data_IF_048505712449
#
_entry.id   IF_048505712449
#
_cell.length_a   1.000
_cell.length_b   1.000
_cell.length_c   1.000
_cell.angle_alpha   90.00
_cell.angle_beta   90.00
_cell.angle_gamma   90.00
#
_symmetry.space_group_name_H-M   'P 1'
#
loop_
_entity.id
_entity.type
_entity.pdbx_description
1 polymer ?
#
# COMPACT_ATOMS: atom_id res chain seq x y z
N UNK A 1 -23.41 -91.24 10.06
CA UNK A 1 -24.38 -90.54 9.62
C UNK A 1 -23.90 -89.25 8.96
N UNK A 2 -24.08 -88.91 7.78
CA UNK A 2 -24.44 -86.93 7.63
C UNK A 2 -24.51 -86.05 7.49
N UNK A 3 -24.28 -85.01 7.26
CA UNK A 3 -24.78 -83.79 6.72
C UNK A 3 -24.09 -82.96 6.29
N UNK A 4 -24.25 -83.02 5.36
CA UNK A 4 -23.55 -81.73 3.83
C UNK A 4 -23.75 -80.36 4.22
N UNK A 5 -22.56 -79.87 4.11
CA UNK A 5 -23.05 -78.37 3.62
C UNK A 5 -22.13 -77.59 2.84
N UNK A 6 -22.66 -77.18 1.88
CA UNK A 6 -22.16 -76.83 0.44
C UNK A 6 -21.70 -75.49 0.81
N UNK A 7 -20.52 -75.53 -0.02
CA UNK A 7 -19.50 -73.74 -0.62
C UNK A 7 -19.76 -74.00 -2.20
N UNK A 8 -21.08 -72.66 -2.01
CA UNK A 8 -20.78 -71.80 -3.38
C UNK A 8 -19.50 -70.89 -3.34
N UNK A 9 -18.64 -71.64 -4.32
CA UNK A 9 -17.52 -70.73 -5.02
C UNK A 9 -18.01 -69.87 -6.01
N UNK A 10 -18.17 -68.73 -5.75
CA UNK A 10 -18.70 -67.79 -6.69
C UNK A 10 -17.40 -67.28 -7.42
N UNK A 11 -17.12 -68.32 -8.63
CA UNK A 11 -16.06 -67.70 -9.72
C UNK A 11 -16.60 -66.75 -10.47
N UNK A 12 -16.31 -65.34 -10.00
CA UNK A 12 -16.37 -64.49 -11.30
C UNK A 12 -14.99 -64.61 -12.14
N UNK A 13 -15.69 -64.50 -13.39
CA UNK A 13 -14.87 -64.99 -14.91
C UNK A 13 -13.83 -63.91 -14.96
N UNK A 14 -12.60 -63.95 -14.88
CA UNK A 14 -11.61 -63.55 -15.13
C UNK A 14 -11.53 -61.78 -16.29
N UNK A 15 -12.69 -62.00 -16.85
CA UNK A 15 -13.32 -60.82 -17.66
C UNK A 15 -14.12 -59.52 -16.74
N UNK A 16 -14.60 -60.15 -15.58
CA UNK A 16 -15.69 -59.13 -14.95
C UNK A 16 -14.38 -58.59 -13.69
N UNK A 17 -13.40 -59.30 -13.51
CA UNK A 17 -12.12 -58.44 -12.62
C UNK A 17 -11.41 -57.81 -13.48
N UNK A 18 -11.21 -57.76 -14.46
CA UNK A 18 -10.11 -56.71 -15.12
C UNK A 18 -11.00 -55.63 -15.52
N UNK A 19 -12.31 -55.90 -15.90
CA UNK A 19 -13.11 -55.00 -15.85
C UNK A 19 -13.43 -53.99 -14.80
N UNK A 20 -13.55 -54.36 -13.58
CA UNK A 20 -13.59 -53.68 -12.24
C UNK A 20 -12.54 -52.62 -11.72
N UNK A 21 -11.40 -53.57 -12.36
CA UNK A 21 -10.03 -53.26 -11.76
C UNK A 21 -9.65 -51.85 -12.66
N UNK A 22 -10.18 -51.72 -13.65
CA UNK A 22 -9.72 -50.89 -14.93
C UNK A 22 -10.87 -49.71 -14.26
N UNK A 23 -11.91 -49.78 -14.25
CA UNK A 23 -13.04 -48.79 -13.40
C UNK A 23 -12.45 -48.13 -12.30
N UNK A 24 -11.78 -49.25 -11.21
CA UNK A 24 -11.48 -48.69 -10.07
C UNK A 24 -10.38 -47.84 -9.99
N UNK A 25 -8.83 -48.42 -11.06
CA UNK A 25 -8.05 -47.22 -11.20
C UNK A 25 -8.05 -46.37 -12.39
N UNK A 26 -8.97 -46.27 -12.99
CA UNK A 26 -10.09 -44.97 -13.39
C UNK A 26 -10.40 -44.51 -12.64
N UNK A 27 -11.22 -44.81 -11.65
CA UNK A 27 -11.45 -43.74 -10.78
C UNK A 27 -10.74 -43.26 -9.79
N UNK A 28 -9.02 -44.23 -9.16
CA UNK A 28 -8.42 -43.30 -8.77
C UNK A 28 -7.39 -42.41 -9.43
N UNK A 29 -7.66 -42.51 -11.00
CA UNK A 29 -6.78 -41.66 -11.70
C UNK A 29 -7.19 -40.20 -11.58
N UNK A 30 -8.93 -40.43 -11.84
CA UNK A 30 -9.66 -39.10 -12.37
C UNK A 30 -9.62 -38.52 -10.73
N UNK A 31 -8.74 -39.07 -9.78
CA UNK A 31 -9.31 -38.32 -8.19
C UNK A 31 -7.51 -37.80 -7.85
N UNK A 32 -6.71 -38.09 -9.22
CA UNK A 32 -5.65 -37.51 -8.65
C UNK A 32 -4.82 -36.80 -9.64
N UNK A 33 -5.89 -36.07 -10.81
CA UNK A 33 -5.67 -34.65 -11.26
C UNK A 33 -6.37 -33.85 -11.03
N UNK A 34 -6.83 -33.53 -9.52
CA UNK A 34 -7.50 -32.45 -9.18
C UNK A 34 -6.14 -32.02 -8.44
N UNK A 35 -5.28 -30.93 -9.49
CA UNK A 35 -4.38 -29.86 -9.02
C UNK A 35 -4.24 -29.53 -7.36
N UNK A 36 -3.80 -30.63 -6.71
CA UNK A 36 -3.42 -29.96 -5.31
C UNK A 36 -3.41 -28.51 -5.42
N UNK A 37 -4.24 -27.51 -4.94
CA UNK A 37 -4.10 -26.64 -4.34
C UNK A 37 -2.69 -26.09 -3.68
N UNK A 38 -2.02 -24.89 -4.48
CA UNK A 38 -0.81 -24.63 -3.49
C UNK A 38 -1.62 -23.68 -2.32
N UNK A 39 -1.34 -23.60 -0.98
CA UNK A 39 -1.59 -22.22 0.07
C UNK A 39 -0.49 -21.21 -0.09
N UNK A 40 -1.03 -20.57 0.08
CA UNK A 40 -0.14 -19.05 -0.03
C UNK A 40 0.02 -18.09 1.15
N UNK A 41 0.31 -17.72 2.15
CA UNK A 41 0.30 -16.47 2.76
C UNK A 41 1.10 -14.95 2.41
N UNK A 42 0.15 -14.00 2.19
CA UNK A 42 0.96 -12.72 1.69
C UNK A 42 0.26 -11.84 2.92
N UNK A 43 1.20 -10.97 3.72
CA UNK A 43 1.30 -9.98 4.24
C UNK A 43 0.71 -8.62 3.58
N UNK A 44 -0.05 -7.97 3.82
CA UNK A 44 -0.38 -6.45 3.34
C UNK A 44 0.12 -5.28 3.86
N UNK A 45 1.49 -5.65 3.87
CA UNK A 45 2.36 -4.69 4.67
C UNK A 45 3.19 -4.91 5.91
N UNK A 46 4.05 -4.06 6.25
CA UNK A 46 4.77 -4.20 7.61
C UNK A 46 4.02 -3.70 9.04
N UNK A 47 4.77 -3.59 9.81
CA UNK A 47 4.50 -2.62 10.86
C UNK A 47 4.44 -1.11 10.87
N UNK A 48 3.12 -0.48 11.15
CA UNK A 48 2.90 0.84 10.52
C UNK A 48 2.35 1.23 9.33
N UNK A 49 1.86 -0.04 8.37
CA UNK A 49 1.33 -0.11 7.36
C UNK A 49 0.06 -1.18 7.10
N UNK A 50 -0.85 -1.41 6.46
CA UNK A 50 -2.13 -2.13 6.07
C UNK A 50 -2.59 -1.30 4.46
N UNK A 51 -2.63 -2.10 3.67
CA UNK A 51 -2.60 -2.17 2.53
C UNK A 51 -4.03 -3.16 1.99
N UNK A 52 -4.22 -3.92 3.52
CA UNK A 52 -5.34 -5.19 2.91
C UNK A 52 -6.52 -4.72 2.33
N UNK A 53 -7.05 -3.70 2.72
CA UNK A 53 -7.99 -3.30 1.92
C UNK A 53 -8.27 -2.67 0.32
N UNK A 54 -7.08 -2.91 -0.15
CA UNK A 54 -6.73 -2.04 -1.49
C UNK A 54 -6.75 -3.62 -2.30
N UNK A 55 -6.14 -4.87 -1.09
CA UNK A 55 -5.76 -6.11 -1.88
C UNK A 55 -7.41 -6.73 -2.37
N UNK A 56 -8.39 -6.45 -1.15
CA UNK A 56 -9.47 -6.61 -0.88
C UNK A 56 -10.74 -6.05 -2.12
N UNK A 57 -10.45 -4.79 -1.75
CA UNK A 57 -10.95 -4.06 -2.87
C UNK A 57 -10.92 -4.34 -4.13
N UNK A 58 -9.55 -4.68 -4.72
CA UNK A 58 -9.48 -4.32 -6.07
C UNK A 58 -9.39 -6.24 -6.96
N UNK A 59 -9.27 -6.82 -5.83
CA UNK A 59 -9.46 -8.56 -5.94
C UNK A 59 -8.22 -9.00 -6.24
N UNK A 60 -7.04 -8.18 -5.87
CA UNK A 60 -5.55 -8.47 -6.29
C UNK A 60 -4.85 -8.52 -5.01
N UNK A 61 -3.79 -9.20 -5.42
CA UNK A 61 -2.37 -9.81 -4.40
C UNK A 61 -1.32 -9.18 -4.73
N UNK A 62 -0.75 -8.26 -4.59
CA UNK A 62 0.62 -7.93 -5.00
C UNK A 62 2.00 -7.79 -3.71
N UNK A 63 2.99 -8.01 -4.79
CA UNK A 63 4.35 -7.58 -3.91
C UNK A 63 5.09 -6.87 -4.26
N UNK A 64 6.46 -6.15 -3.54
CA UNK A 64 7.08 -5.57 -4.55
C UNK A 64 8.67 -6.39 -4.03
N UNK A 65 9.98 -6.00 -4.33
CA UNK A 65 11.31 -6.38 -4.04
C UNK A 65 10.77 -7.83 -4.92
N UNK A 66 12.85 -8.06 -5.18
CA UNK A 66 13.20 -9.23 -6.28
C UNK A 66 12.65 -10.63 -5.66
N UNK A 67 12.35 -10.63 -4.69
CA UNK A 67 12.65 -12.32 -3.97
C UNK A 67 11.18 -12.37 -3.93
N UNK A 68 9.88 -11.51 -3.55
CA UNK A 68 8.93 -11.42 -3.21
C UNK A 68 7.88 -12.14 -5.04
N UNK A 69 8.92 -11.16 -5.80
CA UNK A 69 8.44 -11.07 -7.16
C UNK A 69 8.50 -12.75 -7.80
N UNK A 70 10.09 -13.33 -7.75
CA UNK A 70 9.74 -14.46 -7.69
C UNK A 70 9.21 -15.56 -6.67
N UNK A 71 8.43 -15.09 -5.73
CA UNK A 71 7.82 -15.92 -5.55
C UNK A 71 6.46 -16.14 -5.81
N UNK A 72 5.67 -15.12 -6.31
CA UNK A 72 4.23 -14.55 -6.64
C UNK A 72 4.71 -15.16 -8.28
N UNK A 73 5.58 -15.22 -9.17
CA UNK A 73 5.79 -16.05 -10.64
C UNK A 73 5.40 -17.44 -10.47
N UNK A 74 5.55 -17.92 -8.84
CA UNK A 74 4.54 -19.35 -9.00
C UNK A 74 3.63 -19.60 -8.61
N UNK A 75 3.10 -18.46 -8.27
CA UNK A 75 1.52 -18.93 -7.78
C UNK A 75 0.91 -18.75 -9.16
N UNK A 76 -0.28 -19.86 -9.30
CA UNK A 76 -1.41 -20.35 -10.33
C UNK A 76 -2.92 -20.02 -9.83
N UNK A 77 -3.32 -20.26 -11.36
CA UNK A 77 -4.78 -20.27 -11.12
C UNK A 77 -5.19 -21.54 -10.28
N UNK A 78 -6.53 -21.35 -9.11
CA UNK A 78 -6.52 -22.10 -8.58
C UNK A 78 -6.17 -22.04 -7.27
N UNK A 79 -4.62 -22.36 -6.87
CA UNK A 79 -4.06 -21.40 -5.60
C UNK A 79 -4.82 -20.99 -4.89
N UNK A 80 -4.71 -20.89 -3.17
CA UNK A 80 -5.51 -20.07 -2.48
C UNK A 80 -3.99 -19.13 -1.83
N UNK A 81 -4.89 -17.98 -1.59
CA UNK A 81 -4.26 -16.63 -0.56
C UNK A 81 -4.87 -16.39 -0.05
N UNK A 82 -3.84 -16.28 1.59
CA UNK A 82 -4.23 -15.93 2.71
C UNK A 82 -3.69 -14.60 2.93
N UNK A 83 -4.52 -13.62 3.23
CA UNK A 83 -4.00 -12.55 3.50
C UNK A 83 -3.61 -12.17 5.09
N UNK A 84 -2.55 -12.04 5.62
CA UNK A 84 -2.35 -12.17 7.11
C UNK A 84 -1.89 -10.44 7.55
N UNK A 85 -2.65 -10.13 8.98
CA UNK A 85 -2.03 -9.12 9.66
C UNK A 85 -1.14 -9.19 10.80
N UNK A 86 0.31 -9.02 10.99
CA UNK A 86 1.39 -9.69 10.89
C UNK A 86 1.36 -11.18 11.34
N UNK A 87 1.75 -11.79 12.46
CA UNK A 87 1.88 -13.28 12.84
C UNK A 87 0.93 -13.80 13.43
N UNK A 88 -0.48 -13.13 13.78
CA UNK A 88 -1.18 -13.67 14.71
C UNK A 88 -2.86 -13.38 13.97
N UNK A 89 -3.02 -12.87 13.28
CA UNK A 89 -4.06 -12.50 12.37
C UNK A 89 -4.14 -12.98 11.03
N UNK A 90 -5.90 -13.47 10.46
CA UNK A 90 -5.55 -14.04 8.92
C UNK A 90 -7.05 -13.04 9.20
N UNK A 91 -7.14 -12.25 7.37
CA UNK A 91 -7.97 -10.58 7.09
C UNK A 91 -8.74 -11.70 6.25
N UNK A 92 -8.90 -12.49 5.05
CA UNK A 92 -9.01 -13.16 3.94
C UNK A 92 -8.95 -14.04 3.79
N UNK A 93 -9.35 -14.92 2.97
CA UNK A 93 -8.41 -15.92 1.72
C UNK A 93 -9.22 -16.02 0.51
N UNK A 94 -8.64 -16.16 -0.39
CA UNK A 94 -9.22 -16.35 -1.48
C UNK A 94 -8.46 -17.48 -2.75
N UNK A 95 -9.17 -17.81 -3.79
CA UNK A 95 -8.90 -18.36 -4.45
C UNK A 95 -8.15 -17.43 -5.69
N UNK A 96 -7.34 -18.05 -6.75
CA UNK A 96 -6.58 -17.22 -7.95
C UNK A 96 -7.23 -17.60 -8.82
N UNK A 97 -7.49 -16.79 -9.78
CA UNK A 97 -8.20 -16.65 -10.66
C UNK A 97 -7.77 -15.96 -11.66
N UNK A 98 -8.61 -16.57 -12.98
CA UNK A 98 -7.50 -15.65 -14.26
C UNK A 98 -8.61 -14.53 -14.36
N UNK A 99 -7.84 -13.33 -15.15
CA UNK A 99 -8.94 -12.30 -15.92
C UNK A 99 -7.79 -12.12 -16.78
N UNK A 100 -8.78 -11.76 -18.28
CA UNK A 100 -8.69 -11.39 -19.48
C UNK A 100 -7.32 -12.84 -20.04
N UNK A 101 -7.25 -14.10 -19.55
CA UNK A 101 -6.53 -15.06 -19.46
C UNK A 101 -5.19 -15.20 -18.79
N UNK A 102 -5.00 -13.89 -17.71
CA UNK A 102 -3.91 -14.44 -17.00
C UNK A 102 -4.44 -14.28 -15.78
N UNK A 103 -3.62 -15.05 -14.41
CA UNK A 103 -4.05 -15.59 -13.57
C UNK A 103 -2.53 -14.30 -12.39
N UNK A 104 -1.73 -14.01 -12.95
CA UNK A 104 -0.96 -13.11 -12.33
C UNK A 104 0.28 -12.60 -13.52
N UNK A 105 0.84 -11.08 -12.81
CA UNK A 105 1.41 -10.28 -13.71
C UNK A 105 3.02 -9.33 -13.16
N UNK A 106 3.45 -8.74 -14.12
CA UNK A 106 4.83 -8.39 -13.02
C UNK A 106 5.01 -6.91 -14.28
N UNK A 107 4.60 -5.74 -13.31
CA UNK A 107 4.89 -4.35 -13.93
C UNK A 107 3.77 -4.00 -15.09
N UNK A 108 2.99 -4.34 -15.41
CA UNK A 108 1.89 -4.18 -16.40
C UNK A 108 0.72 -3.45 -15.79
N UNK A 109 0.68 -3.37 -14.82
CA UNK A 109 -0.15 -2.46 -13.79
C UNK A 109 0.62 -1.01 -13.07
N UNK A 110 0.51 0.62 -14.05
CA UNK A 110 0.87 1.45 -13.48
C UNK A 110 0.34 2.16 -12.27
N UNK A 111 -0.71 1.64 -11.53
CA UNK A 111 -0.84 1.90 -10.45
C UNK A 111 -0.11 1.31 -9.32
N UNK A 112 0.50 0.26 -9.92
CA UNK A 112 1.06 -0.67 -8.37
C UNK A 112 2.66 -0.10 -9.09
N UNK A 113 3.23 0.85 -9.83
CA UNK A 113 4.14 1.52 -9.71
C UNK A 113 4.53 2.67 -9.04
N UNK A 114 3.63 3.14 -7.88
CA UNK A 114 3.54 4.10 -7.29
C UNK A 114 2.58 3.75 -6.43
N UNK A 115 2.34 3.03 -5.09
CA UNK A 115 1.94 2.66 -4.47
C UNK A 115 2.20 3.50 -2.57
N UNK A 116 2.25 4.81 -2.42
CA UNK A 116 2.90 5.34 -1.28
C UNK A 116 4.21 5.72 -1.77
N UNK A 117 4.70 5.74 -2.99
CA UNK A 117 6.66 5.57 -2.98
C UNK A 117 7.16 4.18 -3.45
N UNK A 118 6.00 2.87 -3.07
CA UNK A 118 6.39 1.62 -3.15
C UNK A 118 6.60 1.18 -4.57
N UNK A 119 6.84 0.25 -5.46
CA UNK A 119 7.04 -0.46 -6.10
C UNK A 119 6.66 -1.77 -6.26
N UNK A 120 5.38 -1.98 -6.20
CA UNK A 120 4.81 -3.28 -6.12
C UNK A 120 4.72 -3.94 -7.36
N UNK A 121 5.49 -4.28 -8.51
CA UNK A 121 5.09 -4.56 -9.59
C UNK A 121 4.68 -6.17 -9.96
N UNK A 122 4.22 -6.84 -8.90
CA UNK A 122 3.70 -8.59 -9.36
C UNK A 122 2.87 -8.61 -8.58
N UNK A 123 1.90 -9.22 -9.03
CA UNK A 123 0.24 -9.32 -8.54
C UNK A 123 -0.02 -10.74 -9.14
N UNK A 124 -1.16 -11.29 -8.46
CA UNK A 124 -2.15 -12.12 -8.90
C UNK A 124 -3.60 -12.07 -9.15
N UNK A 125 -4.53 -12.21 -9.33
CA UNK A 125 -6.04 -11.49 -8.73
C UNK A 125 -6.24 -13.17 -8.09
N UNK A 126 -7.29 -12.53 -7.20
CA UNK A 126 -7.97 -13.55 -6.26
C UNK A 126 -9.74 -13.31 -5.71
N UNK A 127 -10.51 -14.47 -5.90
CA UNK A 127 -11.59 -13.99 -5.55
C UNK A 127 -11.73 -14.00 -3.83
N UNK A 128 -11.72 -12.69 -2.76
CA UNK A 128 -11.65 -12.54 -1.54
C UNK A 128 -12.99 -13.15 -1.23
N UNK A 129 -12.96 -13.94 0.02
CA UNK A 129 -13.73 -13.96 1.16
C UNK A 129 -13.59 -13.95 2.53
N UNK A 130 -14.01 -12.48 2.87
CA UNK A 130 -13.66 -11.97 3.97
C UNK A 130 -14.71 -12.13 5.08
N UNK A 131 -14.07 -12.73 6.15
CA UNK A 131 -14.68 -13.12 7.60
C UNK A 131 -15.35 -11.35 8.36
N UNK A 132 -16.40 -11.96 8.91
CA UNK A 132 -16.88 -10.37 9.65
C UNK A 132 -15.70 -9.58 10.57
N UNK A 133 -15.07 -10.95 11.05
CA UNK A 133 -13.98 -10.02 11.60
C UNK A 133 -12.92 -10.70 11.50
N UNK A 134 -11.33 -10.32 11.34
CA UNK A 134 -10.54 -11.21 11.59
C UNK A 134 -10.20 -12.62 12.61
N UNK A 135 -9.33 -13.33 11.87
CA UNK A 135 -9.10 -14.81 12.37
C UNK A 135 -7.98 -14.61 13.17
N UNK A 136 -7.99 -15.17 14.56
CA UNK A 136 -6.93 -14.83 15.36
C UNK A 136 -6.55 -16.24 15.11
N UNK A 137 -5.04 -16.36 15.02
CA UNK A 137 -3.87 -17.82 14.54
C UNK A 137 -2.79 -17.77 15.44
N UNK A 138 -1.92 -18.37 15.50
CA UNK A 138 -0.69 -18.34 15.56
C UNK A 138 0.50 -18.98 14.37
N UNK A 139 1.54 -19.04 14.56
CA UNK A 139 2.47 -20.15 13.22
C UNK A 139 2.79 -19.30 12.18
N UNK A 140 2.44 -17.78 11.79
CA UNK A 140 2.28 -17.58 10.42
C UNK A 140 3.73 -16.78 10.83
N UNK A 141 4.36 -16.54 9.56
CA UNK A 141 5.66 -16.30 9.07
C UNK A 141 6.12 -15.11 8.57
N UNK A 142 7.11 -14.59 8.87
CA UNK A 142 7.11 -12.89 8.70
C UNK A 142 7.33 -12.72 7.25
N UNK A 143 7.86 -13.79 6.44
CA UNK A 143 7.92 -13.32 5.18
C UNK A 143 6.11 -12.91 4.47
N UNK A 144 6.80 -11.55 3.37
CA UNK A 144 5.71 -10.89 2.81
C UNK A 144 4.75 -12.13 1.65
N UNK A 145 5.97 -13.09 1.40
CA UNK A 145 5.42 -14.06 0.61
C UNK A 145 5.49 -15.44 1.16
N UNK A 146 4.49 -16.94 0.95
CA UNK A 146 5.24 -17.72 1.12
C UNK A 146 4.40 -18.52 1.54
N UNK A 147 4.37 -20.36 0.97
CA UNK A 147 3.45 -21.40 1.01
C UNK A 147 3.06 -20.98 2.83
N UNK A 148 2.22 -21.76 3.19
CA UNK A 148 1.31 -21.31 4.11
C UNK A 148 2.05 -22.79 4.83
N UNK A 149 2.40 -22.48 6.15
CA UNK A 149 3.30 -23.42 7.13
C UNK A 149 2.71 -24.73 7.00
N UNK A 150 1.42 -24.56 7.90
CA UNK A 150 0.50 -25.39 9.05
C UNK A 150 -0.36 -25.60 8.15
N UNK A 151 -1.31 -26.87 8.44
CA UNK A 151 -2.31 -27.34 7.93
C UNK A 151 -3.48 -26.89 8.66
N UNK A 152 -3.01 -26.36 9.83
CA UNK A 152 -4.61 -25.75 10.40
C UNK A 152 -4.57 -24.17 9.82
N UNK A 153 -3.79 -23.33 8.87
CA UNK A 153 -4.19 -22.09 8.13
C UNK A 153 -4.80 -22.55 6.90
N UNK A 154 -4.31 -23.49 6.53
CA UNK A 154 -5.43 -24.21 5.52
C UNK A 154 -6.15 -25.12 5.81
N UNK A 155 -6.87 -25.39 6.62
CA UNK A 155 -7.80 -25.48 7.25
C UNK A 155 -8.97 -24.19 7.32
N UNK A 156 -8.18 -23.23 7.77
CA UNK A 156 -8.70 -21.98 8.23
C UNK A 156 -8.95 -21.05 6.77
N UNK A 157 -8.00 -21.68 5.87
CA UNK A 157 -8.56 -21.06 4.15
C UNK A 157 -9.80 -21.70 3.54
N UNK A 158 -9.97 -23.00 4.08
CA UNK A 158 -11.11 -23.72 3.11
C UNK A 158 -12.44 -23.45 3.88
N UNK A 159 -12.05 -23.38 5.13
CA UNK A 159 -13.68 -22.52 6.22
C UNK A 159 -13.92 -21.39 5.61
N UNK A 160 -13.12 -20.41 5.40
CA UNK A 160 -13.42 -19.04 4.77
C UNK A 160 -13.55 -19.41 3.04
N UNK A 161 -13.24 -20.05 2.30
CA UNK A 161 -14.01 -19.68 0.82
C UNK A 161 -15.12 -20.41 0.81
N UNK A 162 -15.86 -20.78 1.83
CA UNK A 162 -17.44 -20.87 1.87
C UNK A 162 -18.33 -19.70 2.04
N UNK A 163 -17.57 -18.83 2.45
CA UNK A 163 -18.10 -17.62 2.67
C UNK A 163 -18.09 -16.85 1.11
N UNK A 164 -19.32 -15.99 1.11
CA UNK A 164 -19.56 -15.45 -0.28
C UNK A 164 -17.98 -14.81 -0.74
N UNK A 165 -18.07 -14.26 -2.12
CA UNK A 165 -16.92 -13.93 -2.77
C UNK A 165 -16.58 -12.10 -2.99
N UNK A 166 -16.02 -11.78 -1.94
CA UNK A 166 -16.41 -10.06 -2.31
C UNK A 166 -16.20 -9.57 -3.89
N UNK A 167 -17.38 -8.91 -3.82
CA UNK A 167 -17.02 -8.09 -5.35
C UNK A 167 -16.12 -6.85 -5.64
N UNK A 168 -14.88 -7.30 -6.29
CA UNK A 168 -14.26 -6.12 -6.18
C UNK A 168 -14.53 -4.98 -7.10
N UNK A 169 -14.01 -3.64 -6.80
CA UNK A 169 -14.19 -2.83 -7.39
C UNK A 169 -13.68 -2.69 -8.56
N UNK A 170 -13.27 -1.69 -9.78
CA UNK A 170 -12.18 -1.54 -10.99
C UNK A 170 -11.19 -1.29 -10.56
N UNK A 171 -10.12 -1.59 -10.92
CA UNK A 171 -8.68 -1.39 -10.34
C UNK A 171 -8.32 0.30 -11.20
N UNK A 172 -7.95 0.83 -10.26
CA UNK A 172 -7.56 2.13 -10.64
C UNK A 172 -7.26 2.95 -12.01
N UNK A 173 -7.67 3.58 -12.86
CA UNK A 173 -6.90 3.89 -14.21
C UNK A 173 -5.67 4.88 -14.13
N UNK A 174 -5.09 5.29 -15.51
CA UNK A 174 -3.52 5.11 -15.25
C UNK A 174 -3.76 6.80 -15.12
N UNK A 175 -3.18 7.64 -14.75
CA UNK A 175 -2.49 8.99 -14.59
C UNK A 175 -1.51 9.52 -15.34
N UNK A 176 -1.69 10.42 -15.95
CA UNK A 176 -0.87 11.57 -16.74
C UNK A 176 0.26 12.08 -15.63
N UNK A 177 1.18 12.04 -16.23
CA UNK A 177 2.65 11.91 -15.67
C UNK A 177 3.04 13.73 -15.55
N UNK A 178 3.49 14.47 -14.65
CA UNK A 178 3.83 15.71 -14.71
C UNK A 178 5.39 16.19 -14.63
N UNK A 179 5.75 16.64 -15.94
CA UNK A 179 7.25 17.22 -15.81
C UNK A 179 7.72 18.55 -15.04
N UNK A 180 8.85 19.01 -15.01
CA UNK A 180 9.36 20.58 -14.25
C UNK A 180 9.15 21.32 -15.11
N UNK A 181 8.01 21.77 -16.45
CA UNK A 181 8.10 22.77 -16.75
C UNK A 181 6.36 22.78 -16.32
N UNK A 182 5.97 21.94 -16.89
CA UNK A 182 4.30 22.05 -16.16
C UNK A 182 4.09 22.44 -14.44
N UNK A 183 4.91 21.88 -13.34
CA UNK A 183 5.05 22.24 -12.33
C UNK A 183 5.57 23.78 -12.15
N UNK A 184 6.78 24.18 -12.85
CA UNK A 184 7.09 25.95 -12.76
C UNK A 184 6.02 26.81 -12.87
N UNK A 185 5.99 26.53 -14.25
CA UNK A 185 4.45 27.24 -14.52
C UNK A 185 3.04 27.82 -13.93
N UNK A 186 3.10 26.07 -13.20
CA UNK A 186 2.11 26.44 -12.33
C UNK A 186 2.05 26.43 -10.97
N UNK A 187 3.35 26.53 -9.95
CA UNK A 187 3.92 27.51 -9.30
C UNK A 187 3.97 28.80 -9.25
N UNK A 188 4.38 29.33 -10.64
CA UNK A 188 4.30 30.97 -11.01
C UNK A 188 2.79 31.53 -10.67
N UNK A 189 1.80 30.68 -11.41
CA UNK A 189 0.31 31.32 -11.26
C UNK A 189 0.25 31.11 -10.03
N UNK A 190 0.61 30.18 -9.00
CA UNK A 190 -0.44 30.14 -7.73
C UNK A 190 0.81 31.19 -6.56
N UNK A 191 1.54 32.24 -7.24
CA UNK A 191 2.35 33.33 -6.54
C UNK A 191 3.53 32.94 -5.73
N UNK A 192 4.41 31.85 -7.06
CA UNK A 192 6.06 31.51 -6.85
C UNK A 192 6.49 32.23 -7.49
N UNK A 193 7.53 33.51 -6.63
CA UNK A 193 8.15 34.64 -7.68
C UNK A 193 8.93 34.10 -8.64
N UNK A 194 8.94 34.33 -9.86
CA UNK A 194 9.83 34.44 -11.07
C UNK A 194 11.28 34.02 -10.84
N UNK A 195 11.92 35.21 -9.76
CA UNK A 195 13.16 34.77 -9.38
C UNK A 195 13.72 34.03 -8.54
N UNK A 196 12.70 33.34 -7.76
CA UNK A 196 12.74 31.97 -7.11
C UNK A 196 12.58 30.79 -7.73
N UNK A 197 12.46 30.49 -9.30
CA UNK A 197 11.79 29.66 -10.14
C UNK A 197 13.40 28.29 -10.28
N UNK A 198 14.33 29.56 -10.63
CA UNK A 198 15.76 28.85 -10.88
C UNK A 198 16.10 28.27 -9.16
N UNK A 199 16.19 28.36 -8.10
CA UNK A 199 16.01 28.08 -7.20
C UNK A 199 15.70 26.95 -7.06
N UNK A 200 14.03 27.10 -6.87
CA UNK A 200 13.56 25.62 -7.29
C UNK A 200 13.79 24.55 -7.82
N UNK A 201 13.85 24.88 -9.13
CA UNK A 201 14.59 23.66 -9.92
C UNK A 201 15.61 23.43 -10.13
N UNK A 202 16.56 23.99 -9.68
CA UNK A 202 17.82 23.36 -8.61
C UNK A 202 17.93 22.41 -7.76
N UNK A 203 16.66 22.85 -7.02
CA UNK A 203 16.46 21.77 -5.19
C UNK A 203 15.80 20.96 -5.57
N UNK A 204 14.87 20.87 -6.29
CA UNK A 204 13.97 19.95 -6.77
C UNK A 204 14.99 18.64 -7.76
N UNK A 205 15.59 18.97 -8.36
CA UNK A 205 16.69 18.57 -8.87
C UNK A 205 17.57 17.40 -7.79
N UNK A 206 18.40 18.70 -6.61
CA UNK A 206 18.74 18.03 -5.47
C UNK A 206 18.40 16.84 -4.82
N UNK A 207 17.16 17.31 -4.51
CA UNK A 207 16.16 16.72 -3.62
C UNK A 207 15.69 14.92 -4.28
N UNK A 208 15.54 15.24 -5.64
CA UNK A 208 15.31 13.77 -6.43
C UNK A 208 16.99 13.07 -6.82
N UNK A 209 18.04 13.54 -7.02
CA UNK A 209 18.98 12.98 -7.37
C UNK A 209 19.31 11.93 -5.22
N UNK A 210 18.99 13.18 -4.49
CA UNK A 210 19.40 12.43 -3.29
C UNK A 210 18.47 11.08 -2.53
N UNK A 211 17.21 11.65 -3.05
CA UNK A 211 15.68 10.23 -2.88
C UNK A 211 16.15 9.46 -3.67
N UNK A 212 16.80 9.37 -4.50
CA UNK A 212 16.93 8.27 -5.41
C UNK A 212 18.10 7.85 -4.78
N UNK A 213 19.23 8.25 -4.55
CA UNK A 213 20.22 7.60 -4.36
C UNK A 213 20.00 7.11 -2.51
N UNK A 214 18.95 7.04 -2.03
CA UNK A 214 19.24 6.39 -0.89
C UNK A 214 17.87 5.54 -1.28
N UNK A 215 16.86 5.73 -1.84
CA UNK A 215 15.64 4.81 -2.80
C UNK A 215 17.02 3.53 -2.67
N UNK A 216 17.83 3.69 -3.82
CA UNK A 216 19.01 2.12 -4.45
C UNK A 216 20.19 1.92 -3.91
N UNK A 217 20.66 3.00 -2.68
CA UNK A 217 22.22 2.31 -2.73
C UNK A 217 21.66 2.35 -0.78
N UNK A 218 21.19 2.69 -0.38
CA UNK A 218 21.13 2.62 1.14
C UNK A 218 20.06 1.18 1.79
N UNK A 219 20.24 0.80 2.86
CA UNK A 219 18.99 0.32 3.25
C UNK A 219 17.99 1.13 3.94
N UNK A 220 16.96 1.34 3.84
CA UNK A 220 15.55 1.90 3.78
C UNK A 220 15.67 2.16 5.69
N UNK A 221 15.92 1.61 6.20
CA UNK A 221 16.08 1.30 7.93
C UNK A 221 16.86 2.50 8.48
N UNK A 222 18.09 2.89 7.06
CA UNK A 222 18.98 3.76 7.76
C UNK A 222 18.74 5.20 7.59
N UNK A 223 17.59 5.36 6.67
CA UNK A 223 17.50 6.55 6.12
C UNK A 223 16.23 6.91 7.03
N UNK A 224 16.58 7.78 8.27
CA UNK A 224 15.47 8.00 9.30
C UNK A 224 15.05 9.26 8.85
N UNK A 225 14.02 9.76 9.98
CA UNK A 225 12.89 10.76 9.78
C UNK A 225 13.63 11.94 9.78
N UNK A 226 14.83 12.31 10.48
CA UNK A 226 16.22 13.24 10.99
C UNK A 226 16.61 13.50 9.54
N UNK A 227 17.28 12.56 8.72
CA UNK A 227 17.65 12.94 7.43
C UNK A 227 16.62 13.32 6.20
N UNK A 228 15.28 12.74 5.91
CA UNK A 228 14.56 13.16 5.63
C UNK A 228 13.88 14.53 5.58
N UNK A 229 13.60 15.19 6.78
CA UNK A 229 13.47 16.44 7.53
C UNK A 229 14.61 17.43 6.81
N UNK A 230 15.58 17.05 7.07
CA UNK A 230 17.14 18.48 6.75
C UNK A 230 17.55 18.11 5.47
N UNK A 231 17.56 16.76 4.80
CA UNK A 231 17.97 17.10 3.76
C UNK A 231 17.31 16.90 2.23
N UNK A 232 15.76 16.89 2.50
CA UNK A 232 14.78 16.64 1.48
C UNK A 232 13.79 17.35 2.04
N UNK A 233 13.35 17.76 3.31
CA UNK A 233 12.24 18.31 2.99
C UNK A 233 12.22 19.71 3.59
N UNK A 234 13.08 20.23 4.02
CA UNK A 234 13.51 21.62 4.71
C UNK A 234 14.27 22.42 3.36
N UNK A 235 15.01 22.00 2.56
CA UNK A 235 15.19 22.69 1.46
C UNK A 235 14.05 22.84 0.28
N UNK A 236 13.27 21.70 0.62
CA UNK A 236 11.94 22.30 -0.85
C UNK A 236 10.96 23.30 0.23
N UNK A 237 11.22 23.47 1.48
CA UNK A 237 10.28 24.63 1.71
C UNK A 237 11.35 25.32 1.36
N UNK A 238 12.19 25.78 1.70
CA UNK A 238 12.67 27.28 1.53
C UNK A 238 12.94 27.52 0.14
N UNK A 239 13.12 26.70 -0.68
CA UNK A 239 13.03 26.76 -2.03
C UNK A 239 11.64 27.15 -2.65
N UNK A 240 10.37 26.80 -2.40
CA UNK A 240 9.30 27.12 -2.28
C UNK A 240 8.83 28.84 -1.63
N UNK A 241 9.75 29.16 -0.79
CA UNK A 241 9.57 30.67 -0.57
C UNK A 241 9.27 31.22 1.03
N UNK A 242 9.23 30.03 1.93
CA UNK A 242 9.61 30.23 3.47
C UNK A 242 10.65 30.80 3.76
N UNK A 243 10.70 31.49 4.63
CA UNK A 243 11.77 32.19 5.51
C UNK A 243 12.52 30.67 6.28
N UNK A 244 13.68 30.83 6.95
CA UNK A 244 13.91 30.08 8.22
C UNK A 244 13.44 30.63 9.58
N UNK A 245 13.11 31.95 9.39
CA UNK A 245 12.10 32.84 10.59
C UNK A 245 10.47 31.93 10.58
N UNK A 246 9.83 31.84 9.65
CA UNK A 246 8.77 31.17 9.50
C UNK A 246 8.70 29.70 9.64
N UNK A 247 9.66 28.94 9.86
CA UNK A 247 9.73 27.53 9.78
C UNK A 247 10.04 26.98 11.34
N UNK A 248 9.69 26.48 12.02
CA UNK A 248 9.97 25.39 13.67
C UNK A 248 10.17 24.28 13.18
N UNK A 249 11.23 24.24 13.47
CA UNK A 249 11.70 22.30 13.98
C UNK A 249 11.70 22.06 15.19
N UNK A 250 10.74 20.98 15.12
CA UNK A 250 10.61 19.76 16.81
C UNK A 250 9.36 20.97 17.50
N UNK A 251 8.43 21.49 16.81
CA UNK A 251 7.83 22.41 18.06
C UNK A 251 6.81 21.43 19.07
N UNK A 252 6.91 22.01 20.41
CA UNK A 252 6.11 20.95 21.05
C UNK A 252 4.58 21.30 20.97
N UNK A 253 4.08 20.29 20.97
CA UNK A 253 2.59 20.34 21.52
C UNK A 253 2.14 19.45 22.54
N UNK A 254 0.85 19.91 22.49
CA UNK A 254 -0.07 18.73 23.73
C UNK A 254 0.31 17.34 24.37
N UNK A 255 0.81 16.65 23.19
CA UNK A 255 1.05 15.46 23.26
C UNK A 255 2.65 15.24 22.19
N UNK A 256 3.56 15.98 22.45
CA UNK A 256 4.92 15.48 21.70
C UNK A 256 5.72 16.91 21.42
N UNK A 257 6.11 16.37 19.81
CA UNK A 257 6.36 17.24 19.17
C UNK A 257 6.24 17.06 17.61
N UNK A 258 5.85 18.77 17.03
CA UNK A 258 5.93 18.31 15.44
C UNK A 258 7.13 18.89 14.65
N UNK A 259 7.03 17.77 13.93
CA UNK A 259 8.37 17.81 13.07
C UNK A 259 8.86 19.15 12.39
N UNK A 260 8.03 19.42 11.82
CA UNK A 260 8.03 21.16 11.06
C UNK A 260 7.04 21.55 11.13
N UNK A 261 6.76 23.26 11.74
CA UNK A 261 5.64 23.65 11.61
C UNK A 261 5.74 25.15 10.90
N UNK A 262 5.04 25.28 9.71
CA UNK A 262 5.24 26.92 9.25
C UNK A 262 4.50 28.01 9.36
N UNK A 263 4.88 28.92 9.74
CA UNK A 263 3.87 30.32 10.32
C UNK A 263 4.08 31.33 9.32
N UNK A 264 2.33 31.84 9.39
CA UNK A 264 1.99 32.63 8.12
C UNK A 264 3.54 34.10 8.40
N UNK A 265 3.52 34.18 9.73
CA UNK A 265 4.67 35.56 10.39
C UNK A 265 6.12 34.69 11.05
N UNK A 266 6.83 35.22 10.73
CA UNK A 266 7.96 35.08 11.75
C UNK A 266 7.47 34.69 13.09
N UNK A 267 7.78 33.32 13.41
CA UNK A 267 7.95 32.58 14.60
C UNK A 267 8.00 33.70 15.96
N UNK A 268 7.14 34.09 16.90
CA UNK A 268 7.27 34.22 18.24
C UNK A 268 6.37 33.36 19.12
N UNK A 269 7.04 32.25 19.59
CA UNK A 269 6.09 31.49 20.60
C UNK A 269 4.75 31.54 20.56
N UNK A 270 3.83 31.69 19.75
CA UNK A 270 2.32 31.33 19.43
C UNK A 270 2.00 30.64 18.15
N UNK A 271 1.50 29.66 18.84
CA UNK A 271 0.93 28.12 17.83
C UNK A 271 -0.15 29.20 16.82
N UNK A 272 -1.12 29.97 17.32
CA UNK A 272 -2.17 30.77 16.58
C UNK A 272 -1.42 31.16 15.38
N UNK A 273 -0.52 30.97 14.53
CA UNK A 273 -0.64 31.59 13.28
C UNK A 273 0.53 30.57 12.37
N UNK A 274 0.70 29.31 13.61
CA UNK A 274 1.44 27.54 12.16
C UNK A 274 0.04 27.76 11.58
N UNK A 275 0.28 27.46 10.06
CA UNK A 275 -0.72 27.24 9.12
C UNK A 275 -0.35 25.96 8.36
N UNK A 276 0.67 25.31 8.85
CA UNK A 276 1.08 24.23 7.78
C UNK A 276 1.98 23.44 9.06
N UNK A 277 1.59 22.43 8.90
CA UNK A 277 2.27 21.02 9.63
C UNK A 277 2.74 20.05 8.59
N UNK A 278 3.65 19.54 8.81
CA UNK A 278 4.98 18.25 8.15
C UNK A 278 5.12 17.29 9.03
N UNK A 279 4.68 16.39 9.05
CA UNK A 279 4.92 15.51 9.56
C UNK A 279 5.68 14.59 8.62
N UNK A 280 7.45 14.06 9.46
CA UNK A 280 7.89 13.27 8.84
C UNK A 280 8.26 12.07 8.76
N UNK A 281 8.66 10.96 7.91
CA UNK A 281 8.72 9.52 8.30
C UNK A 281 9.97 9.37 7.41
N UNK A 282 10.74 7.49 8.00
CA UNK A 282 11.92 7.45 7.86
C UNK A 282 11.32 6.80 6.53
N UNK A 283 12.45 6.29 5.68
CA UNK A 283 11.89 5.66 4.26
C UNK A 283 11.28 4.26 4.25
N UNK A 284 11.42 3.42 5.66
CA UNK A 284 11.01 2.50 5.53
C UNK A 284 9.04 2.28 6.05
N UNK A 285 9.06 3.33 6.23
CA UNK A 285 7.53 3.75 7.07
C UNK A 285 6.61 3.79 5.90
N UNK A 286 5.12 3.36 6.05
CA UNK A 286 4.21 4.21 5.37
C UNK A 286 3.92 5.52 5.51
N UNK A 287 3.30 6.24 4.59
CA UNK A 287 2.72 7.55 4.81
C UNK A 287 1.32 7.80 5.39
N UNK A 288 0.75 6.41 6.56
CA UNK A 288 -0.61 7.06 6.57
C UNK A 288 -0.33 7.55 8.12
N UNK A 289 -1.66 8.67 7.76
CA UNK A 289 -1.97 9.68 8.78
C UNK A 289 -3.44 9.37 9.89
N UNK A 290 -2.99 9.05 11.05
CA UNK A 290 -3.76 8.52 12.12
C UNK A 290 -4.68 9.76 12.39
N UNK A 291 -5.74 9.10 12.69
CA UNK A 291 -7.26 9.75 12.93
C UNK A 291 -6.67 11.14 14.31
N UNK A 292 -6.22 9.79 15.73
CA UNK A 292 -5.30 10.75 16.36
C UNK A 292 -4.54 12.01 16.26
N UNK A 293 -3.71 11.95 15.15
CA UNK A 293 -3.00 13.02 14.94
C UNK A 293 -3.46 14.05 14.68
N UNK A 294 -4.73 13.76 13.42
CA UNK A 294 -5.57 14.87 12.82
C UNK A 294 -6.32 15.31 14.13
N UNK A 295 -7.04 14.69 14.78
CA UNK A 295 -7.94 15.40 15.93
C UNK A 295 -6.91 16.90 16.62
N UNK A 296 -5.60 15.74 17.02
CA UNK A 296 -4.63 16.69 17.69
C UNK A 296 -4.39 18.29 17.14
N UNK A 297 -4.06 17.94 16.04
CA UNK A 297 -3.17 18.96 15.31
C UNK A 297 -4.48 20.20 15.18
N UNK A 298 -6.16 19.47 14.78
CA UNK A 298 -6.94 20.58 14.52
C UNK A 298 -7.09 21.56 16.06
N UNK A 299 -6.87 20.50 17.29
CA UNK A 299 -7.11 21.36 18.09
C UNK A 299 -6.12 22.05 18.84
N UNK A 300 -4.91 21.75 19.00
CA UNK A 300 -3.38 22.60 19.18
C UNK A 300 -2.69 23.47 18.40
N UNK A 301 -3.46 23.77 16.96
CA UNK A 301 -2.82 24.40 15.68
C UNK A 301 -4.60 24.95 15.33
N UNK A 302 -4.95 25.92 16.15
CA UNK A 302 -6.68 26.28 15.31
C UNK A 302 -6.32 27.24 13.87
N UNK A 303 -5.33 27.51 13.55
CA UNK A 303 -5.15 28.46 12.39
C UNK A 303 -4.39 27.69 11.44
N UNK A 304 -4.18 25.64 11.51
CA UNK A 304 -3.43 24.96 10.64
C UNK A 304 -4.70 24.62 9.71
N UNK A 305 -4.17 25.00 8.32
CA UNK A 305 -4.84 24.75 7.05
C UNK A 305 -4.69 23.71 6.66
N UNK A 306 -3.52 22.79 6.51
CA UNK A 306 -2.32 21.90 6.00
C UNK A 306 -2.12 20.98 6.62
N UNK A 307 -2.19 19.76 6.89
CA UNK A 307 -0.99 19.19 7.08
C UNK A 307 -0.60 17.81 6.55
N UNK A 308 0.82 18.01 6.45
CA UNK A 308 1.66 17.36 5.32
C UNK A 308 2.09 15.87 5.63
N UNK A 309 1.99 14.68 5.41
CA UNK A 309 2.73 13.49 5.98
C UNK A 309 3.81 13.15 4.65
N UNK A 310 4.67 12.62 5.27
CA UNK A 310 6.49 12.85 3.96
C UNK A 310 7.61 11.98 4.26
N UNK A 311 7.68 11.06 3.70
CA UNK A 311 9.74 10.58 3.86
C UNK A 311 10.37 11.38 3.12
N UNK A 312 9.96 12.29 2.71
CA UNK A 312 10.94 13.44 2.06
C UNK A 312 10.83 13.53 0.43
N UNK A 313 10.55 12.32 -0.13
CA UNK A 313 10.15 12.43 -2.18
C UNK A 313 8.68 11.92 -1.96
N UNK A 314 7.83 11.23 -1.03
CA UNK A 314 6.33 11.42 -1.67
C UNK A 314 5.74 11.89 -0.30
N UNK A 315 4.77 12.48 -0.58
CA UNK A 315 3.60 13.49 0.27
C UNK A 315 2.64 13.63 0.38
N UNK A 316 1.39 12.87 1.61
CA UNK A 316 -0.21 13.27 1.63
C UNK A 316 -0.18 14.71 1.82
N UNK A 317 -1.46 14.90 1.65
CA UNK A 317 -1.57 16.23 1.73
C UNK A 317 -3.50 16.56 2.17
N UNK A 318 -3.55 16.90 3.79
CA UNK A 318 -4.76 16.75 4.48
C UNK A 318 -5.32 18.17 4.83
N UNK A 319 -6.06 18.47 3.48
CA UNK A 319 -6.84 19.97 3.76
C UNK A 319 -7.64 19.97 5.34
N UNK A 320 -7.77 20.76 5.99
CA UNK A 320 -8.71 21.21 6.82
C UNK A 320 -9.68 21.81 5.95
N UNK A 321 -11.00 20.98 6.84
CA UNK A 321 -12.06 20.98 6.02
C UNK A 321 -12.97 22.56 6.92
N UNK A 322 -14.10 23.19 6.11
CA UNK A 322 -14.85 24.15 6.54
C UNK A 322 -15.14 23.58 8.28
N UNK A 323 -15.59 22.77 8.39
CA UNK A 323 -16.23 21.94 10.03
C UNK A 323 -15.02 21.94 11.20
N UNK A 324 -13.82 22.65 10.62
CA UNK A 324 -12.48 22.26 12.09
C UNK A 324 -11.91 21.42 11.41
N UNK A 325 -12.23 19.98 11.05
CA UNK A 325 -11.71 18.56 10.55
C UNK A 325 -10.76 17.97 9.77
N UNK A 326 -9.78 17.46 10.22
CA UNK A 326 -8.86 17.25 8.44
C UNK A 326 -9.72 15.83 8.41
N UNK A 327 -9.16 15.36 7.00
CA UNK A 327 -9.80 14.03 6.27
C UNK A 327 -9.17 13.18 6.78
N UNK A 328 -9.45 11.65 6.59
CA UNK A 328 -8.71 10.54 6.91
C UNK A 328 -8.10 10.36 5.86
N UNK A 329 -8.84 10.31 4.46
CA UNK A 329 -8.31 10.66 3.23
C UNK A 329 -7.42 11.37 3.22
N UNK A 330 -6.33 11.26 2.36
CA UNK A 330 -5.54 12.72 1.55
C UNK A 330 -6.10 13.16 0.62
N UNK A 331 -6.08 14.66 0.67
CA UNK A 331 -6.66 15.49 -0.50
C UNK A 331 -5.81 15.42 -1.60
N UNK A 332 -4.71 15.16 -1.70
CA UNK A 332 -3.88 14.91 -2.66
C UNK A 332 -2.67 14.38 -2.45
N UNK A 333 -1.59 13.85 -3.40
CA UNK A 333 -0.25 12.96 -3.11
C UNK A 333 0.35 13.32 -4.29
N UNK A 334 1.65 13.36 -3.71
CA UNK A 334 2.82 14.28 -4.91
C UNK A 334 3.90 13.00 -4.52
N UNK A 335 4.48 12.17 -5.12
CA UNK A 335 5.94 11.75 -5.60
C UNK A 335 6.74 12.46 -6.26
N UNK A 336 8.28 12.91 -6.00
CA UNK A 336 8.75 13.76 -6.36
C UNK A 336 9.32 12.87 -7.30
N UNK A 337 9.72 11.82 -7.42
CA UNK A 337 10.53 11.00 -8.66
C UNK A 337 9.84 10.55 -9.67
N UNK A 338 8.06 10.70 -9.29
CA UNK A 338 7.23 10.42 -10.39
C UNK A 338 5.85 10.62 -10.64
N UNK A 339 6.32 12.31 -10.42
CA UNK A 339 5.16 13.24 -10.12
C UNK A 339 4.13 12.86 -10.97
N UNK A 340 2.19 12.89 -10.86
CA UNK A 340 1.18 12.72 -11.78
C UNK A 340 -0.01 13.39 -11.02
N UNK A 341 -0.68 14.12 -12.23
CA UNK A 341 -1.90 14.49 -12.39
C UNK A 341 -2.86 14.27 -10.85
N UNK A 342 -2.71 13.02 -11.34
CA UNK A 342 -3.80 12.31 -9.59
C UNK A 342 -3.21 11.45 -8.76
N UNK A 343 -3.78 10.97 -7.58
CA UNK A 343 -3.07 10.00 -7.16
C UNK A 343 -3.19 8.77 -7.51
N UNK A 344 -2.35 7.77 -7.87
CA UNK A 344 -2.78 6.18 -8.84
C UNK A 344 -3.86 5.70 -7.74
N UNK A 345 -3.53 5.44 -6.55
CA UNK A 345 -4.42 4.55 -5.52
C UNK A 345 -5.89 5.13 -6.01
N UNK A 346 -6.03 6.00 -5.78
CA UNK A 346 -7.31 6.95 -5.66
C UNK A 346 -7.32 8.46 -6.69
N UNK A 347 -7.77 7.67 -8.34
CA UNK A 347 -7.62 9.38 -9.26
C UNK A 347 -8.48 10.00 -9.31
N UNK A 348 -9.72 9.59 -8.79
CA UNK A 348 -11.13 9.96 -9.15
C UNK A 348 -11.43 10.67 -7.46
N UNK A 349 -10.58 10.83 -6.12
CA UNK A 349 -11.73 10.90 -5.16
C UNK A 349 -9.71 11.85 -4.91
N UNK A 350 -8.79 11.67 -5.01
CA UNK A 350 -7.55 12.27 -4.38
C UNK A 350 -6.70 13.22 -5.70
N UNK A 351 -6.36 14.38 -6.05
CA UNK A 351 -5.35 15.23 -6.72
C UNK A 351 -3.93 14.58 -6.61
N UNK A 352 -3.68 15.22 -7.31
CA UNK A 352 -2.09 14.97 -7.47
C UNK A 352 -1.25 15.80 -7.36
N UNK A 353 0.26 16.44 -7.94
CA UNK A 353 1.37 16.57 -7.72
C UNK A 353 1.41 18.15 -7.38
N UNK A 354 0.57 18.97 -8.55
CA UNK A 354 0.00 20.41 -8.28
C UNK A 354 -0.11 21.03 -7.12
N UNK A 355 -1.34 20.23 -6.56
CA UNK A 355 -2.20 20.37 -5.68
C UNK A 355 -1.70 20.62 -4.47
N UNK A 356 -0.85 19.34 -3.94
CA UNK A 356 0.33 19.18 -2.73
C UNK A 356 1.67 20.30 -3.33
N UNK A 357 2.10 20.87 -4.18
CA UNK A 357 2.74 21.93 -4.47
C UNK A 357 2.34 23.43 -4.25
N UNK A 358 0.97 24.05 -4.77
CA UNK A 358 0.02 24.65 -4.14
C UNK A 358 -0.08 24.72 -2.65
N UNK A 359 0.06 23.75 -2.21
CA UNK A 359 -0.53 23.94 -0.79
C UNK A 359 0.77 24.03 0.54
N UNK A 360 1.86 24.19 0.15
CA UNK A 360 3.13 23.87 0.38
C UNK A 360 3.54 24.99 0.30
N UNK A 361 2.96 26.27 -1.17
CA UNK A 361 3.49 27.84 -1.01
C UNK A 361 3.28 28.73 0.40
N UNK A 362 4.00 29.54 0.60
CA UNK A 362 3.61 30.72 1.31
C UNK A 362 2.24 31.43 1.24
N UNK A 363 2.17 31.61 -0.07
CA UNK A 363 1.23 32.98 -0.66
C UNK A 363 -0.78 32.00 -0.79
N UNK A 364 -0.39 30.92 -0.03
CA UNK A 364 -1.38 29.91 -0.05
C UNK A 364 -2.03 30.23 1.16
N UNK A 365 -1.74 30.62 2.19
CA UNK A 365 -2.33 31.12 3.65
C UNK A 365 -2.36 32.42 3.59
N UNK A 366 -1.97 33.43 2.80
CA UNK A 366 -1.96 34.67 3.21
C UNK A 366 -3.26 35.69 2.61
N UNK A 367 -4.06 34.44 2.07
CA UNK A 367 -5.48 35.09 1.26
C UNK A 367 -6.41 35.46 2.38
#
# INVERSE_FOLDING_TARGET
>A
MPMLGVHKSFKLTSHARRSLIQVLCNKKNVRENEMSKTYWQIAAGSSGRNYSEYFIKFGVAFVGGDLQRKTMSLVRKGDVVVIKNGLYQILAAGEVVEKEGEANGCGDKSWLRDFDGWDLPAYCYVNWHVPPKPITTDGLTRATIHKLPQAKHQKIADDLLLLPVHSPDPEPEETNPINDDQILRHLVNEGLRPSSADDLTNTLRKIRLLAQYYYTNCRWEDVREHETRTFLVAPLLLALGWSEQQIKVELPCSKGRVDIACFSKPYKRKNKECVLIVETKDFSSGLDYAPEQARRYAEDFPSCQVVLVTNGFCYKAYVRKENKTFSLEPSAYLNLLKARERYPLDPVNVDGALNVLSWLLPSSFNR
#
